data_IF_843250421448
#
_entry.id   IF_843250421448
#
_cell.length_a   1.000
_cell.length_b   1.000
_cell.length_c   1.000
_cell.angle_alpha   90.00
_cell.angle_beta   90.00
_cell.angle_gamma   90.00
#
_symmetry.space_group_name_H-M   'P 1'
#
loop_
_entity.id
_entity.type
_entity.pdbx_description
1 polymer ?
#
# COMPACT_ATOMS: atom_id res chain seq x y z
N UNK A 1 -10.54 58.64 -46.33
CA UNK A 1 -9.48 58.54 -45.65
C UNK A 1 -9.50 58.05 -44.43
N UNK A 2 -9.23 56.93 -43.27
CA UNK A 2 -8.06 55.74 -43.86
C UNK A 2 -9.05 54.75 -43.34
N UNK A 3 -8.56 53.57 -44.48
CA UNK A 3 -8.33 51.85 -43.88
C UNK A 3 -8.14 51.77 -42.18
N UNK A 4 -8.88 50.60 -41.32
CA UNK A 4 -7.90 49.93 -40.60
C UNK A 4 -8.35 48.65 -40.49
N UNK A 5 -7.71 47.73 -40.91
CA UNK A 5 -7.70 46.26 -40.92
C UNK A 5 -7.35 45.81 -39.99
N UNK A 6 -7.97 45.10 -39.05
CA UNK A 6 -7.40 44.60 -37.71
C UNK A 6 -7.37 42.57 -38.06
N UNK A 7 -6.63 42.04 -38.27
CA UNK A 7 -6.31 40.74 -38.58
C UNK A 7 -5.39 40.01 -37.63
N UNK A 8 -5.73 38.62 -37.04
CA UNK A 8 -5.49 37.39 -36.37
C UNK A 8 -5.40 38.14 -34.77
N UNK A 9 -5.10 37.09 -33.76
CA UNK A 9 -4.89 36.11 -33.73
C UNK A 9 -5.74 34.94 -33.23
N UNK A 10 -6.54 33.42 -34.03
CA UNK A 10 -6.85 32.32 -33.20
C UNK A 10 -5.43 32.09 -32.46
N UNK A 11 -5.84 31.85 -31.17
CA UNK A 11 -4.85 30.78 -30.41
C UNK A 11 -5.08 29.62 -30.60
N UNK A 12 -4.35 28.63 -31.19
CA UNK A 12 -3.83 27.20 -31.32
C UNK A 12 -4.08 27.02 -30.15
N UNK A 13 -4.30 26.51 -28.98
CA UNK A 13 -3.94 25.98 -27.33
C UNK A 13 -3.63 24.54 -27.78
N UNK A 14 -1.95 24.27 -28.01
CA UNK A 14 -1.50 23.11 -28.27
C UNK A 14 -1.90 22.57 -27.02
N UNK A 15 -2.81 21.84 -26.87
CA UNK A 15 -3.49 20.15 -26.36
C UNK A 15 -2.49 19.59 -25.81
N UNK A 16 -1.56 19.55 -25.01
CA UNK A 16 -0.15 18.44 -24.81
C UNK A 16 -0.97 17.00 -24.45
N UNK A 17 -0.90 16.04 -25.16
CA UNK A 17 -1.14 14.67 -24.42
C UNK A 17 -0.78 13.93 -23.19
N UNK A 18 -0.90 14.61 -22.21
CA UNK A 18 -0.99 14.60 -20.90
C UNK A 18 -2.95 14.21 -20.98
N UNK A 19 -2.86 12.68 -19.92
CA UNK A 19 -4.29 12.65 -19.45
C UNK A 19 -4.30 13.26 -18.55
N UNK A 20 -5.32 13.85 -18.16
CA UNK A 20 -6.20 14.89 -16.98
C UNK A 20 -6.02 14.29 -15.88
N UNK A 21 -5.10 15.04 -15.20
CA UNK A 21 -4.82 14.20 -13.79
C UNK A 21 -6.64 14.28 -13.04
N UNK A 22 -7.53 15.40 -13.29
CA UNK A 22 -8.68 15.14 -12.49
C UNK A 22 -9.55 13.81 -13.35
N UNK A 23 -9.46 13.40 -14.31
CA UNK A 23 -10.17 12.25 -15.17
C UNK A 23 -9.78 10.95 -14.75
N UNK A 24 -8.22 10.80 -14.44
CA UNK A 24 -7.55 9.53 -13.96
C UNK A 24 -8.06 9.88 -12.32
N UNK A 25 -8.22 10.67 -11.71
CA UNK A 25 -8.39 10.25 -10.20
C UNK A 25 -9.97 10.01 -10.09
N UNK A 26 -10.54 10.70 -10.97
CA UNK A 26 -12.18 10.35 -10.87
C UNK A 26 -12.57 8.88 -11.32
N UNK A 27 -11.77 8.09 -12.97
CA UNK A 27 -11.35 7.01 -12.94
C UNK A 27 -11.10 6.24 -11.57
N UNK A 28 -10.01 6.12 -10.98
CA UNK A 28 -9.63 5.31 -9.95
C UNK A 28 -10.88 5.34 -8.67
N UNK A 29 -11.64 6.61 -8.29
CA UNK A 29 -12.33 6.54 -7.26
C UNK A 29 -13.41 5.48 -7.67
N UNK A 30 -13.93 5.70 -9.21
CA UNK A 30 -15.07 4.93 -9.55
C UNK A 30 -15.13 3.59 -9.53
N UNK A 31 -13.42 3.31 -10.18
CA UNK A 31 -13.27 1.84 -9.72
C UNK A 31 -12.84 1.11 -8.61
N UNK A 32 -12.84 1.77 -7.42
CA UNK A 32 -12.57 1.55 -6.14
C UNK A 32 -13.73 1.31 -5.26
N UNK A 33 -15.23 2.33 -5.51
CA UNK A 33 -16.54 2.12 -5.53
C UNK A 33 -17.08 0.95 -5.93
N UNK A 34 -16.98 0.96 -7.16
CA UNK A 34 -17.01 -0.95 -8.25
C UNK A 34 -16.57 -1.56 -7.69
N UNK A 35 -14.97 -1.61 -7.14
CA UNK A 35 -14.79 -2.88 -5.78
C UNK A 35 -14.86 -3.07 -5.00
N UNK A 36 -15.95 -2.36 -3.99
CA UNK A 36 -16.60 -2.20 -2.61
C UNK A 36 -15.88 -1.18 -1.85
N UNK A 37 -15.05 -0.83 -2.34
CA UNK A 37 -14.86 0.32 -1.19
C UNK A 37 -15.66 1.77 -0.66
N UNK A 38 -15.82 1.96 0.35
CA UNK A 38 -16.82 3.19 0.52
C UNK A 38 -16.21 4.31 0.09
N UNK A 39 -17.00 5.50 -0.41
CA UNK A 39 -16.82 6.58 -0.62
C UNK A 39 -16.10 7.47 0.62
N UNK A 40 -16.66 7.54 1.93
CA UNK A 40 -15.94 7.58 2.79
C UNK A 40 -14.66 7.16 3.42
N UNK A 41 -14.31 6.33 2.73
CA UNK A 41 -12.79 5.97 3.29
C UNK A 41 -11.69 5.77 1.96
N UNK A 42 -12.41 6.41 0.87
CA UNK A 42 -11.61 6.72 -0.18
C UNK A 42 -11.05 8.32 0.01
N UNK A 43 -9.68 8.84 -0.23
CA UNK A 43 -9.28 10.06 0.04
C UNK A 43 -8.20 10.50 -1.18
N UNK A 44 -8.00 12.05 -1.37
CA UNK A 44 -7.36 12.51 -2.49
C UNK A 44 -6.34 13.28 -1.32
N UNK A 45 -4.99 12.94 -1.68
CA UNK A 45 -4.02 13.56 -1.02
C UNK A 45 -3.03 13.88 -1.91
N UNK A 46 -2.41 15.18 -2.15
CA UNK A 46 -1.22 15.41 -3.19
C UNK A 46 -1.25 14.80 -4.45
N UNK A 47 -2.93 15.10 -5.02
CA UNK A 47 -3.08 14.68 -6.60
C UNK A 47 -3.18 12.66 -6.52
N UNK A 48 -2.67 12.42 -5.42
CA UNK A 48 -2.87 10.70 -5.49
C UNK A 48 -4.48 9.75 -4.73
N UNK A 49 -4.52 9.62 -4.70
CA UNK A 49 -6.08 7.96 -4.22
C UNK A 49 -5.17 7.22 -3.55
N UNK A 50 -6.09 7.58 -2.41
CA UNK A 50 -5.64 7.21 -0.96
C UNK A 50 -6.72 6.09 -0.75
N UNK A 51 -7.01 4.83 -0.05
CA UNK A 51 -7.79 3.83 0.43
C UNK A 51 -7.07 3.82 1.97
N UNK A 52 -8.28 3.35 2.92
CA UNK A 52 -7.43 2.96 4.10
C UNK A 52 -6.44 4.06 5.30
N UNK A 53 -6.33 4.97 4.48
CA UNK A 53 -5.73 6.64 4.73
C UNK A 53 -3.82 6.25 4.61
N UNK A 54 -3.62 4.70 3.98
CA UNK A 54 -2.00 4.82 3.98
C UNK A 54 -2.11 4.26 2.54
N UNK A 55 -3.33 3.27 2.11
CA UNK A 55 -3.07 2.29 0.66
C UNK A 55 -3.31 3.55 -0.52
N UNK A 56 -1.86 3.65 -1.33
CA UNK A 56 -2.29 4.83 -2.62
C UNK A 56 -2.77 3.43 -3.80
N UNK A 57 -3.74 3.54 -4.22
CA UNK A 57 -4.46 3.52 -5.75
C UNK A 57 -3.58 3.99 -6.77
N UNK A 58 -3.05 3.05 -7.70
CA UNK A 58 -2.74 3.82 -8.62
C UNK A 58 -3.74 2.93 -10.12
N UNK A 59 -3.98 4.02 -11.55
CA UNK A 59 -5.00 4.01 -12.21
C UNK A 59 -5.04 2.09 -12.25
N UNK A 60 -3.89 1.47 -13.04
CA UNK A 60 -3.76 0.35 -13.16
C UNK A 60 -4.26 -0.24 -12.36
N UNK A 61 -3.90 -0.55 -10.67
CA UNK A 61 -4.23 -1.05 -9.62
C UNK A 61 -5.32 -1.40 -9.41
N UNK A 62 -6.69 -0.37 -10.03
CA UNK A 62 -7.83 0.10 -9.78
C UNK A 62 -8.27 -0.09 -11.22
N UNK A 63 -8.12 -0.91 -12.32
CA UNK A 63 -8.73 -1.43 -13.02
C UNK A 63 -8.18 -2.79 -13.44
N UNK A 64 -7.43 -3.26 -12.77
CA UNK A 64 -7.11 -5.12 -12.24
C UNK A 64 -8.05 -5.18 -11.34
N UNK A 65 -8.35 -4.47 -10.11
CA UNK A 65 -9.52 -4.42 -8.70
C UNK A 65 -10.79 -5.15 -9.90
N UNK A 66 -11.29 -4.51 -10.82
CA UNK A 66 -12.12 -4.42 -11.84
C UNK A 66 -12.26 -6.16 -12.34
N UNK A 67 -11.45 -6.70 -12.82
CA UNK A 67 -11.22 -8.04 -13.27
C UNK A 67 -11.64 -8.93 -12.58
N UNK A 68 -12.97 -9.69 -13.16
CA UNK A 68 -13.22 -11.39 -12.39
C UNK A 68 -12.38 -12.27 -12.00
N UNK A 69 -11.35 -12.00 -10.48
CA UNK A 69 -10.89 -12.85 -9.56
C UNK A 69 -11.60 -14.00 -9.40
N UNK A 70 -11.25 -15.17 -9.75
CA UNK A 70 -11.76 -16.75 -9.22
C UNK A 70 -11.73 -16.24 -7.37
N UNK A 71 -12.65 -16.63 -7.08
CA UNK A 71 -12.79 -16.47 -5.78
C UNK A 71 -11.86 -17.72 -4.79
N UNK A 72 -11.53 -17.10 -3.78
CA UNK A 72 -10.83 -17.54 -2.60
C UNK A 72 -10.36 -16.81 -1.14
N UNK A 73 -10.92 -17.69 0.36
CA UNK A 73 -10.95 -16.79 1.47
C UNK A 73 -10.58 -17.28 2.66
N UNK A 74 -10.45 -16.60 3.28
CA UNK A 74 -9.61 -15.97 4.96
C UNK A 74 -8.25 -14.72 5.48
N UNK A 75 -8.48 -13.66 5.99
CA UNK A 75 -8.18 -12.59 5.98
C UNK A 75 -7.77 -11.95 4.60
N UNK A 76 -7.51 -10.39 4.69
CA UNK A 76 -7.86 -9.50 3.29
C UNK A 76 -6.90 -8.83 2.59
N UNK A 77 -6.44 -9.55 1.12
CA UNK A 77 -6.08 -9.05 0.04
C UNK A 77 -6.67 -8.18 -0.90
N UNK A 78 -5.63 -7.59 -1.75
CA UNK A 78 -6.50 -7.30 -2.92
C UNK A 78 -6.94 -8.22 -4.15
N UNK A 79 -6.97 -8.26 -5.16
CA UNK A 79 -7.16 -9.27 -6.26
C UNK A 79 -5.36 -9.24 -6.71
N UNK A 80 -4.97 -7.89 -6.97
CA UNK A 80 -3.68 -7.90 -7.61
C UNK A 80 -2.44 -8.72 -6.54
N UNK A 81 -1.80 -9.17 -6.67
CA UNK A 81 -0.48 -10.23 -6.01
C UNK A 81 0.76 -9.90 -7.10
N UNK A 82 1.49 -10.25 -6.08
CA UNK A 82 2.82 -10.20 -6.72
C UNK A 82 2.85 -11.82 -7.67
N UNK A 83 2.95 -11.81 -8.67
CA UNK A 83 3.36 -12.41 -9.72
C UNK A 83 4.33 -13.32 -9.73
N UNK A 84 4.13 -15.14 -10.01
CA UNK A 84 5.16 -16.02 -9.74
C UNK A 84 6.35 -15.60 -10.35
N UNK A 85 6.48 -14.74 -11.14
CA UNK A 85 8.20 -14.61 -11.90
C UNK A 85 9.18 -13.44 -10.66
N UNK A 86 8.47 -12.85 -9.80
CA UNK A 86 8.79 -12.14 -8.91
C UNK A 86 9.27 -13.20 -7.62
N UNK A 87 10.41 -13.16 -7.09
CA UNK A 87 11.27 -14.36 -6.67
C UNK A 87 12.09 -13.57 -5.16
N UNK A 88 12.69 -12.39 -5.79
CA UNK A 88 13.48 -11.17 -4.92
C UNK A 88 13.37 -9.72 -5.15
N UNK A 89 12.70 -9.49 -4.35
CA UNK A 89 12.78 -7.92 -3.97
C UNK A 89 13.62 -7.07 -3.30
N UNK A 90 14.06 -5.67 -3.75
CA UNK A 90 15.16 -5.15 -3.37
C UNK A 90 14.63 -4.00 -2.65
N UNK A 91 14.74 -3.52 -1.50
CA UNK A 91 13.94 -2.45 -0.84
C UNK A 91 15.10 -1.75 -0.86
N UNK A 92 15.04 -0.83 -1.08
CA UNK A 92 15.88 0.69 -1.40
C UNK A 92 15.68 1.65 -0.50
N UNK A 93 16.45 1.77 -0.03
CA UNK A 93 16.34 3.30 1.14
C UNK A 93 17.20 4.53 0.43
N UNK A 94 16.18 5.57 0.82
CA UNK A 94 16.92 6.86 0.55
C UNK A 94 17.91 6.87 1.43
N UNK A 95 18.38 8.11 0.85
CA UNK A 95 19.60 9.13 1.92
C UNK A 95 19.00 9.30 3.01
N UNK A 96 17.95 9.83 3.19
CA UNK A 96 17.19 10.90 4.17
C UNK A 96 16.72 9.29 4.92
N UNK A 97 15.86 8.52 4.18
CA UNK A 97 15.51 7.16 5.25
C UNK A 97 16.58 6.59 6.05
N UNK A 98 17.80 6.50 5.31
CA UNK A 98 19.16 5.82 6.45
C UNK A 98 19.75 6.84 7.65
N UNK A 99 19.52 8.25 7.31
CA UNK A 99 19.70 9.20 8.36
C UNK A 99 18.73 8.81 9.59
N UNK A 100 17.91 8.27 9.79
CA UNK A 100 17.05 8.01 10.75
C UNK A 100 17.66 6.84 11.26
N UNK A 101 17.99 7.14 12.14
CA UNK A 101 18.95 5.22 12.99
C UNK A 101 17.44 4.35 13.33
N UNK A 102 16.19 4.52 13.59
CA UNK A 102 15.02 3.64 13.98
C UNK A 102 14.47 2.93 13.23
N UNK A 103 14.09 3.88 12.21
CA UNK A 103 13.72 3.67 10.50
C UNK A 103 14.55 2.78 9.79
N UNK A 104 15.90 2.96 9.93
CA UNK A 104 17.02 2.34 9.32
C UNK A 104 17.22 0.96 9.90
N UNK A 105 17.25 0.74 11.25
CA UNK A 105 17.22 -0.66 11.90
C UNK A 105 16.11 -1.80 11.64
N UNK A 106 14.29 -0.53 11.78
CA UNK A 106 12.80 -1.51 11.76
C UNK A 106 12.93 -2.20 10.11
N UNK A 107 13.71 -1.26 9.54
CA UNK A 107 13.60 -2.08 7.91
C UNK A 107 14.58 -3.55 7.82
N UNK A 108 15.85 -3.48 8.43
CA UNK A 108 16.74 -4.46 8.49
C UNK A 108 15.50 -5.77 9.43
N UNK A 109 15.05 -4.66 10.29
CA UNK A 109 13.96 -6.19 10.97
C UNK A 109 13.28 -7.20 10.04
N UNK A 110 12.37 -5.66 9.79
CA UNK A 110 11.04 -5.97 8.97
C UNK A 110 11.56 -6.97 7.58
N UNK A 111 13.02 -6.67 7.14
CA UNK A 111 13.76 -7.84 5.80
C UNK A 111 14.17 -9.16 6.54
N UNK A 112 14.07 -9.13 7.80
CA UNK A 112 14.68 -10.27 8.33
C UNK A 112 13.53 -11.09 8.46
N UNK A 113 12.28 -10.58 9.03
CA UNK A 113 11.00 -10.90 9.69
C UNK A 113 10.66 -11.52 8.64
N UNK A 114 10.38 -10.88 7.28
CA UNK A 114 9.84 -11.58 6.18
C UNK A 114 10.41 -12.62 5.74
N UNK A 115 11.90 -12.89 5.87
CA UNK A 115 13.14 -13.88 4.79
C UNK A 115 13.12 -15.23 5.95
N UNK A 116 12.78 -14.76 7.16
CA UNK A 116 12.58 -15.83 8.44
C UNK A 116 11.26 -16.75 8.35
N UNK A 117 10.57 -16.56 7.04
CA UNK A 117 9.16 -17.47 6.67
C UNK A 117 9.20 -18.21 5.73
N UNK A 118 10.32 -17.97 4.95
CA UNK A 118 10.92 -18.98 3.28
C UNK A 118 10.14 -19.05 2.75
N UNK A 119 8.98 -17.73 2.12
CA UNK A 119 8.26 -17.72 1.28
C UNK A 119 8.95 -17.97 -0.14
N UNK A 120 8.39 -18.18 -1.09
CA UNK A 120 8.66 -18.25 -2.74
C UNK A 120 9.56 -16.49 -3.20
N UNK A 121 8.52 -15.52 -2.28
CA UNK A 121 9.50 -14.36 -2.37
C UNK A 121 10.76 -14.12 -1.25
N UNK A 122 11.68 -13.54 -1.66
CA UNK A 122 12.72 -12.88 -0.78
C UNK A 122 13.02 -11.78 -0.49
N UNK A 123 13.16 -10.82 0.19
CA UNK A 123 13.45 -9.56 0.41
C UNK A 123 15.00 -9.26 0.50
N UNK A 124 15.80 -8.32 -0.23
CA UNK A 124 16.54 -7.94 0.30
C UNK A 124 17.14 -6.15 0.33
N UNK A 125 17.93 -6.01 1.44
CA UNK A 125 18.15 -4.47 1.22
C UNK A 125 18.70 -3.88 0.33
N UNK A 126 18.65 -2.68 -0.39
CA UNK A 126 19.49 -2.62 -1.40
C UNK A 126 20.25 -1.41 -1.07
N UNK A 127 20.94 -0.38 -1.54
CA UNK A 127 21.26 -1.25 -3.18
C UNK A 127 21.96 -2.52 -3.35
N UNK A 128 21.24 -3.59 -4.28
CA UNK A 128 21.98 -4.84 -4.55
C UNK A 128 21.85 -5.08 -5.70
N UNK A 129 22.14 -6.44 -6.10
CA UNK A 129 21.83 -6.54 -7.63
C UNK A 129 21.16 -8.32 -7.87
N UNK A 130 20.46 -8.79 -9.03
CA UNK A 130 19.72 -9.68 -9.25
C UNK A 130 18.12 -9.71 -8.23
N UNK A 131 17.91 -8.65 -8.39
CA UNK A 131 16.38 -8.27 -7.98
C UNK A 131 15.72 -8.41 -9.09
N UNK A 132 14.23 -9.29 -8.95
CA UNK A 132 13.27 -9.42 -9.46
C UNK A 132 12.19 -7.67 -10.24
N UNK A 133 12.44 -7.52 -8.46
CA UNK A 133 11.64 -5.90 -8.25
C UNK A 133 12.50 -5.45 -7.70
N UNK A 134 11.43 -3.66 -7.23
CA UNK A 134 12.30 -3.00 -6.57
C UNK A 134 10.91 -2.73 -5.94
N UNK A 135 11.37 -2.06 -4.31
CA UNK A 135 10.90 -0.81 -3.40
C UNK A 135 11.59 0.27 -3.13
N UNK A 136 11.19 1.50 -3.10
CA UNK A 136 12.22 2.73 -2.45
C UNK A 136 11.57 2.73 -1.23
N UNK A 137 11.95 2.52 -0.49
CA UNK A 137 11.99 3.08 1.12
C UNK A 137 12.41 4.49 1.33
N UNK A 138 11.09 5.49 1.74
CA UNK A 138 11.39 6.99 1.53
C UNK A 138 10.46 7.16 2.72
N UNK A 139 10.92 8.49 3.17
CA UNK A 139 9.96 9.14 4.29
C UNK A 139 9.16 10.17 4.15
N UNK A 140 8.13 10.35 4.99
CA UNK A 140 7.48 11.26 4.96
C UNK A 140 7.11 11.72 6.37
N UNK A 141 6.14 12.85 6.49
CA UNK A 141 5.89 13.68 7.96
C UNK A 141 4.93 12.03 9.00
N UNK A 142 4.65 13.04 10.09
CA UNK A 142 4.20 12.21 11.00
C UNK A 142 4.62 11.06 11.56
N UNK A 143 4.05 10.26 11.87
CA UNK A 143 4.61 8.60 12.78
C UNK A 143 3.76 7.04 12.05
N UNK A 144 3.02 7.45 10.76
CA UNK A 144 2.47 6.28 10.63
C UNK A 144 2.99 5.66 8.99
N UNK A 145 2.69 5.20 8.17
CA UNK A 145 3.48 4.96 6.78
C UNK A 145 2.67 5.37 5.83
N UNK A 146 2.93 4.81 4.15
CA UNK A 146 1.70 4.35 3.60
C UNK A 146 2.53 3.98 2.30
N UNK A 147 1.73 2.81 1.66
CA UNK A 147 2.52 2.30 0.57
C UNK A 147 1.43 1.83 -0.57
N UNK A 148 1.39 1.17 -1.15
CA UNK A 148 0.07 0.74 -2.61
C UNK A 148 -0.08 -0.49 -2.56
N UNK A 149 -1.13 -0.82 -3.85
CA UNK A 149 -0.77 -2.05 -4.02
C UNK A 149 -0.41 -2.62 -5.09
N UNK A 150 -0.42 -3.66 -5.05
CA UNK A 150 0.79 -4.39 -6.68
C UNK A 150 -0.28 -4.58 -7.60
N UNK A 151 0.63 -3.85 -9.21
CA UNK A 151 -0.15 -3.56 -10.37
C UNK A 151 0.82 -4.79 -11.47
N UNK A 152 0.35 -5.14 -12.86
CA UNK A 152 0.79 -5.66 -13.28
C UNK A 152 1.83 -6.96 -13.00
N UNK A 153 1.33 -7.64 -11.60
CA UNK A 153 2.18 -9.09 -11.33
C UNK A 153 3.47 -8.47 -10.40
N UNK A 154 3.30 -7.17 -10.16
CA UNK A 154 4.71 -6.37 -9.48
C UNK A 154 4.48 -6.34 -8.13
N UNK A 155 5.23 -6.00 -6.92
CA UNK A 155 4.64 -4.99 -5.87
C UNK A 155 4.98 -3.69 -5.90
N UNK A 156 4.37 -3.09 -5.13
CA UNK A 156 4.14 -1.38 -5.41
C UNK A 156 5.65 -0.80 -5.25
N UNK A 157 5.74 0.16 -5.74
CA UNK A 157 7.34 0.93 -6.02
C UNK A 157 8.24 1.73 -4.75
N UNK A 158 6.82 1.66 -3.56
CA UNK A 158 7.34 2.69 -3.35
C UNK A 158 6.70 2.24 -1.31
N UNK A 159 7.63 2.46 -0.74
CA UNK A 159 6.76 2.46 0.74
C UNK A 159 7.37 3.87 1.57
N UNK A 160 6.53 5.15 1.81
CA UNK A 160 6.61 6.12 2.76
C UNK A 160 6.61 5.59 4.39
N UNK A 161 7.43 5.97 5.37
CA UNK A 161 7.51 5.59 6.61
C UNK A 161 7.74 7.32 7.37
N UNK A 162 7.07 7.41 8.52
CA UNK A 162 6.81 8.68 9.40
C UNK A 162 8.21 9.12 9.87
N UNK A 163 8.73 9.88 9.41
CA UNK A 163 10.04 10.40 10.40
C UNK A 163 9.92 10.51 11.98
N UNK A 164 8.47 10.48 12.62
CA UNK A 164 8.67 10.65 13.52
C UNK A 164 8.44 9.26 14.71
N UNK A 165 8.35 8.09 13.91
CA UNK A 165 8.42 6.97 14.33
C UNK A 165 10.14 6.97 14.66
N UNK A 166 11.09 7.89 14.63
CA UNK A 166 12.14 7.96 15.16
C UNK A 166 12.46 7.98 17.10
N UNK A 167 11.04 8.89 17.44
CA UNK A 167 10.81 8.69 18.95
C UNK A 167 9.85 7.26 19.17
N UNK A 168 10.20 6.56 18.66
CA UNK A 168 9.37 5.30 18.87
C UNK A 168 10.35 3.65 19.16
N UNK A 169 10.46 2.96 19.75
CA UNK A 169 11.43 1.82 19.60
C UNK A 169 11.29 0.89 18.40
N UNK A 170 12.71 0.31 18.37
CA UNK A 170 12.87 -0.02 16.79
C UNK A 170 11.89 -1.08 16.35
N UNK A 171 11.05 -1.94 17.25
CA UNK A 171 10.31 -2.94 17.28
C UNK A 171 8.82 -2.26 16.62
N UNK A 172 8.45 -0.87 17.05
CA UNK A 172 7.40 0.06 16.47
C UNK A 172 7.99 0.22 14.95
N UNK A 173 9.47 0.48 14.65
CA UNK A 173 9.07 1.37 13.70
C UNK A 173 9.60 -0.31 12.41
N UNK A 174 9.84 -1.41 12.90
CA UNK A 174 9.75 -2.73 12.50
C UNK A 174 8.33 -2.98 11.97
N UNK A 175 7.05 -2.76 12.77
CA UNK A 175 6.36 -3.29 12.23
C UNK A 175 5.47 -2.40 11.74
N UNK A 176 5.34 -0.83 11.47
CA UNK A 176 5.07 -0.51 10.60
C UNK A 176 5.51 -0.51 9.05
N UNK A 177 7.05 -0.95 9.48
CA UNK A 177 7.79 -0.93 7.80
C UNK A 177 7.22 -2.25 7.40
N UNK A 178 7.36 -3.50 7.95
CA UNK A 178 6.77 -4.86 8.18
C UNK A 178 5.28 -4.79 7.29
N UNK A 179 4.42 -3.74 7.89
CA UNK A 179 3.08 -3.67 7.28
C UNK A 179 3.09 -2.71 6.14
N UNK A 180 3.79 -1.92 5.56
CA UNK A 180 3.60 -1.14 4.81
C UNK A 180 4.39 -2.23 3.27
N UNK A 181 5.30 -3.08 3.96
CA UNK A 181 6.08 -3.70 2.95
C UNK A 181 4.72 -4.79 2.23
N UNK A 182 3.42 -5.43 3.47
CA UNK A 182 2.47 -6.23 3.22
C UNK A 182 1.22 -5.56 2.54
N UNK A 183 1.44 -4.20 2.32
CA UNK A 183 0.48 -3.22 1.42
C UNK A 183 1.02 -3.58 0.09
N UNK A 184 2.28 -3.29 0.08
CA UNK A 184 3.28 -3.66 -0.99
C UNK A 184 2.89 -4.78 -2.15
N UNK A 185 2.51 -5.89 -1.41
CA UNK A 185 2.44 -7.57 -1.91
C UNK A 185 1.27 -7.77 -1.64
N UNK A 186 -0.12 -6.76 -1.48
CA UNK A 186 -1.29 -7.15 -1.81
C UNK A 186 -1.90 -7.66 -0.31
N UNK A 187 -1.38 -7.13 0.72
CA UNK A 187 -2.56 -7.48 2.26
C UNK A 187 -3.16 -6.15 1.97
N UNK A 188 -4.55 -6.44 2.69
CA UNK A 188 -5.32 -5.54 3.30
C UNK A 188 -5.32 -5.28 4.53
N UNK A 189 -5.95 -4.02 5.55
CA UNK A 189 -6.18 -4.53 6.72
C UNK A 189 -6.80 -5.68 7.44
N UNK A 190 -6.68 -6.60 7.94
CA UNK A 190 -7.38 -7.52 8.89
C UNK A 190 -8.67 -6.50 9.34
N UNK A 191 -8.93 -5.54 10.01
CA UNK A 191 -9.98 -4.37 10.68
C UNK A 191 -10.51 -3.52 9.63
N UNK A 192 -10.01 -3.86 8.20
CA UNK A 192 -10.51 -3.04 7.02
C UNK A 192 -12.14 -2.68 7.31
N UNK A 193 -13.53 -4.19 7.80
CA UNK A 193 -14.52 -3.74 7.76
C UNK A 193 -15.08 -3.14 8.76
N UNK A 194 -14.03 -2.87 9.70
CA UNK A 194 -14.40 -1.77 11.31
C UNK A 194 -12.94 -1.47 11.92
N UNK A 195 -12.14 0.03 11.58
CA UNK A 195 -11.42 0.05 12.40
C UNK A 195 -11.35 0.83 13.67
N UNK A 196 -11.99 0.46 14.03
CA UNK A 196 -12.38 0.95 15.46
C UNK A 196 -11.79 0.13 16.56
N UNK A 197 -11.68 -2.05 16.07
CA UNK A 197 -10.99 -2.56 16.71
C UNK A 197 -9.41 -2.22 16.58
N UNK A 198 -8.73 -2.02 16.08
CA UNK A 198 -7.46 -1.31 16.20
C UNK A 198 -7.43 0.23 16.40
N UNK A 199 -7.63 0.82 16.00
CA UNK A 199 -7.90 2.09 16.22
C UNK A 199 -8.29 2.71 17.42
N UNK A 200 -9.50 2.28 18.02
CA UNK A 200 -10.77 2.82 18.50
C UNK A 200 -11.51 4.08 17.76
N UNK A 201 -11.97 4.72 18.72
CA UNK A 201 -13.29 5.96 18.31
C UNK A 201 -14.53 5.56 17.36
N UNK A 202 -14.68 5.90 16.81
CA UNK A 202 -16.01 5.49 15.68
C UNK A 202 -15.58 4.75 14.47
N UNK A 203 -16.54 3.30 14.69
CA UNK A 203 -16.03 2.60 13.44
C UNK A 203 -16.50 3.35 11.96
N UNK A 204 -15.56 3.35 11.56
CA UNK A 204 -15.10 3.63 10.13
C UNK A 204 -14.69 2.29 9.18
N UNK A 205 -14.75 1.57 8.30
CA UNK A 205 -14.66 1.01 7.25
C UNK A 205 -13.93 1.35 6.03
N UNK A 206 -13.30 0.38 5.39
CA UNK A 206 -12.16 0.26 4.08
C UNK A 206 -13.74 -0.57 3.16
N UNK A 207 -14.97 -0.84 3.71
CA UNK A 207 -15.59 -1.35 2.78
C UNK A 207 -16.49 -2.63 3.11
N UNK A 208 -16.95 -3.21 1.84
CA UNK A 208 -17.43 -4.63 1.33
C UNK A 208 -16.79 -5.42 1.09
N UNK A 209 -16.98 -6.86 1.03
CA UNK A 209 -16.03 -8.37 0.81
C UNK A 209 -16.40 -8.45 -0.31
N UNK A 210 -15.86 -7.29 -1.35
CA UNK A 210 -16.32 -7.65 -2.73
C UNK A 210 -14.97 -7.89 -3.33
N UNK A 211 -14.84 -7.39 -4.82
CA UNK A 211 -13.63 -7.28 -5.72
C UNK A 211 -12.77 -6.51 -5.08
N UNK A 212 -12.09 -6.55 -4.13
CA UNK A 212 -10.88 -5.57 -3.49
C UNK A 212 -10.57 -6.13 -1.75
N UNK A 213 -11.68 -7.21 -1.32
CA UNK A 213 -11.77 -7.63 0.41
C UNK A 213 -11.44 -9.11 0.18
N UNK A 214 -10.78 -10.19 -0.46
CA UNK A 214 -10.21 -11.30 -0.64
C UNK A 214 -9.61 -11.75 0.84
N UNK A 215 -10.17 -12.34 1.50
CA UNK A 215 -10.15 -13.43 2.70
C UNK A 215 -8.84 -14.22 1.67
N UNK A 216 -8.00 -14.85 2.58
CA UNK A 216 -6.84 -15.71 2.53
C UNK A 216 -6.82 -16.91 3.14
N UNK A 217 -6.61 -18.20 2.44
CA UNK A 217 -7.20 -19.56 3.86
C UNK A 217 -6.18 -19.85 4.53
N UNK A 218 -6.88 -20.03 5.73
CA UNK A 218 -6.06 -20.75 6.93
C UNK A 218 -6.36 -19.47 8.50
N UNK A 219 -6.95 -18.37 8.34
CA UNK A 219 -7.53 -17.47 8.92
C UNK A 219 -8.51 -16.69 9.42
N UNK A 220 -8.54 -16.25 10.96
CA UNK A 220 -9.59 -15.17 11.23
C UNK A 220 -10.22 -14.77 10.51
N UNK A 221 -11.61 -14.52 10.36
CA UNK A 221 -12.83 -13.50 9.62
C UNK A 221 -12.66 -12.74 10.63
N UNK A 222 -12.52 -13.21 12.04
CA UNK A 222 -13.14 -11.17 12.85
C UNK A 222 -11.16 -10.71 13.05
N UNK A 223 -11.18 -9.71 13.18
CA UNK A 223 -9.98 -9.15 13.36
C UNK A 223 -9.89 -8.50 15.12
N UNK A 224 -9.18 -8.78 15.49
CA UNK A 224 -8.72 -8.13 17.14
C UNK A 224 -7.65 -7.50 17.57
N UNK A 225 -7.27 -6.50 18.57
CA UNK A 225 -6.30 -5.12 19.00
C UNK A 225 -5.21 -6.16 18.70
N UNK A 226 -4.11 -6.11 17.95
CA UNK A 226 -2.73 -6.50 17.43
C UNK A 226 -2.84 -7.64 17.53
N UNK A 227 -3.80 -8.24 16.40
CA UNK A 227 -4.75 -9.98 16.39
C UNK A 227 -3.23 -9.73 14.75
N UNK A 228 -3.07 -9.11 14.05
CA UNK A 228 -2.18 -9.18 12.95
C UNK A 228 -1.52 -7.78 12.77
N UNK A 229 -0.11 -8.00 12.15
CA UNK A 229 0.43 -6.63 11.51
C UNK A 229 -0.07 -5.95 10.68
N UNK A 230 -1.04 -6.39 10.19
CA UNK A 230 -2.01 -5.59 9.09
C UNK A 230 -3.08 -5.26 9.89
N UNK A 231 -3.13 -4.63 11.28
CA UNK A 231 -3.78 -3.76 11.90
C UNK A 231 -4.14 -2.50 11.60
N UNK A 232 -5.53 -1.87 11.52
CA UNK A 232 -5.06 -0.39 10.47
C UNK A 232 -4.53 1.17 11.37
N UNK A 233 -4.41 0.26 12.77
CA UNK A 233 -3.51 1.33 13.71
C UNK A 233 -2.95 0.41 14.47
N UNK A 234 -0.99 0.89 14.35
CA UNK A 234 -0.47 -0.03 15.23
C UNK A 234 -0.30 0.95 16.98
N UNK A 235 0.06 0.21 18.00
CA UNK A 235 0.43 0.51 19.28
C UNK A 235 1.75 1.15 19.65
N UNK A 236 1.71 1.74 20.54
CA UNK A 236 3.37 2.08 20.95
C UNK A 236 3.84 0.85 21.47
N UNK A 237 3.51 -0.28 21.66
CA UNK A 237 3.77 -1.40 22.49
C UNK A 237 3.87 -3.02 21.13
N UNK A 238 4.06 -2.72 20.51
CA UNK A 238 4.16 -3.54 19.27
C UNK A 238 5.46 -4.35 19.44
N UNK A 239 5.32 -5.39 18.96
CA UNK A 239 6.90 -5.91 18.52
C UNK A 239 7.44 -5.93 17.36
N UNK A 240 6.54 -5.65 15.87
CA UNK A 240 7.45 -6.04 14.56
C UNK A 240 6.95 -7.61 14.13
N UNK A 241 6.89 -8.77 14.96
CA UNK A 241 6.81 -9.73 14.79
C UNK A 241 5.72 -10.26 14.34
N UNK A 242 5.35 -11.26 13.25
CA UNK A 242 4.17 -12.08 12.66
C UNK A 242 3.44 -12.75 13.64
N UNK A 243 2.16 -12.76 13.26
CA UNK A 243 1.23 -13.50 14.56
C UNK A 243 1.17 -14.76 13.69
N UNK A 244 0.54 -15.81 14.25
CA UNK A 244 0.02 -16.81 13.21
C UNK A 244 -1.03 -16.48 12.43
N UNK A 245 -1.57 -16.02 12.27
CA UNK A 245 -2.76 -15.60 11.36
C UNK A 245 -2.00 -14.99 9.89
N UNK A 246 -1.12 -13.67 10.38
CA UNK A 246 -0.06 -13.48 9.25
C UNK A 246 0.84 -14.20 8.45
N UNK A 247 1.24 -15.34 9.09
CA UNK A 247 2.14 -16.29 9.05
C UNK A 247 1.41 -17.44 7.66
N UNK A 248 0.23 -17.90 8.31
CA UNK A 248 -0.31 -18.62 7.67
C UNK A 248 -0.84 -17.88 5.99
N UNK A 249 -1.82 -16.63 6.48
CA UNK A 249 -1.24 -15.69 4.79
C UNK A 249 -0.85 -15.75 4.17
N UNK A 250 0.87 -15.49 4.61
CA UNK A 250 1.78 -14.84 3.81
C UNK A 250 2.02 -16.34 2.99
N UNK A 251 2.26 -17.63 3.44
CA UNK A 251 2.37 -19.17 3.77
C UNK A 251 1.51 -19.50 2.16
N UNK A 252 0.41 -18.74 2.08
CA UNK A 252 -0.68 -19.41 1.46
C UNK A 252 -0.57 -18.76 0.38
N UNK A 253 0.22 -16.92 0.09
CA UNK A 253 0.15 -16.19 -1.07
C UNK A 253 1.27 -16.66 -1.78
N UNK A 254 2.41 -16.38 -1.30
CA UNK A 254 4.14 -16.89 -1.38
C UNK A 254 4.93 -18.05 -0.72
#
# INVERSE_FOLDING_TARGET
MRKLSMALLAGVALAGCGVDPQAEQQEIISNLVEAGFPADDIMVHEDAVYVGQDAHVTLEASREMLQPGKESAEQYRTTNLVGTTVTKICVNPTSSFNSYSRLSAGLDAAIANYNGLGLRITFARGPTTGCTANITATTMSGAGGSAGFPSGGKPYGTINIGTGLQSYSADVNEHVITHELGHAIGFRHSDYYNRSISCGGSATNEGTAGVGAILIPGTSSTATVGGSIMNSCFRSSETGEWTSSDKTALNYLY
#
